data_IF_883171590301
#
_entry.id   IF_883171590301
#
_cell.length_a   1.000
_cell.length_b   1.000
_cell.length_c   1.000
_cell.angle_alpha   90.00
_cell.angle_beta   90.00
_cell.angle_gamma   90.00
#
_symmetry.space_group_name_H-M   'P 1'
#
loop_
_entity.id
_entity.type
_entity.pdbx_description
1 polymer ?
#
# COMPACT_ATOMS: atom_id res chain seq x y z
N UNK A 1 15.13 -11.77 8.86
CA UNK A 1 13.36 -12.47 8.72
C UNK A 1 13.57 -12.75 7.69
N UNK A 2 12.84 -14.29 7.35
CA UNK A 2 12.77 -14.79 6.77
C UNK A 2 10.59 -15.29 5.74
N UNK A 3 10.25 -13.94 5.24
CA UNK A 3 9.19 -14.53 4.62
C UNK A 3 8.34 -15.94 3.92
N UNK A 4 8.18 -16.92 3.97
CA UNK A 4 7.13 -17.67 3.77
C UNK A 4 6.94 -18.22 1.88
N UNK A 5 7.47 -18.79 1.30
CA UNK A 5 6.54 -18.61 0.18
C UNK A 5 5.80 -19.25 -0.54
N UNK A 6 5.06 -19.73 0.54
CA UNK A 6 3.78 -19.83 0.32
C UNK A 6 2.64 -19.58 1.11
N UNK A 7 1.78 -19.70 1.01
CA UNK A 7 0.30 -19.27 2.33
C UNK A 7 -0.29 -20.56 2.86
N UNK A 8 0.16 -21.39 3.11
CA UNK A 8 -0.12 -22.76 3.65
C UNK A 8 -0.27 -22.68 5.65
N UNK A 9 -1.41 -22.89 6.31
CA UNK A 9 -1.04 -23.04 8.04
C UNK A 9 0.11 -23.25 7.95
N UNK A 10 0.86 -23.80 8.02
CA UNK A 10 2.41 -23.60 8.52
C UNK A 10 3.44 -22.93 8.14
N UNK A 11 2.87 -22.11 6.94
CA UNK A 11 3.98 -21.21 6.44
C UNK A 11 3.34 -19.64 7.58
N UNK A 12 2.18 -19.85 7.58
CA UNK A 12 1.73 -18.65 8.44
C UNK A 12 1.89 -18.78 10.09
N UNK A 13 2.17 -20.39 10.59
CA UNK A 13 3.10 -20.22 11.93
C UNK A 13 4.34 -20.46 12.14
N UNK A 14 5.11 -20.39 10.69
CA UNK A 14 7.02 -19.84 10.48
C UNK A 14 6.65 -18.31 10.82
N UNK A 15 5.90 -17.55 9.82
CA UNK A 15 5.77 -16.10 10.06
C UNK A 15 5.64 -15.83 11.15
N UNK A 16 4.59 -16.28 11.90
CA UNK A 16 4.47 -15.91 13.57
C UNK A 16 5.39 -15.46 14.11
N UNK A 17 6.73 -17.14 13.80
CA UNK A 17 7.52 -17.24 14.60
C UNK A 17 8.61 -16.11 14.01
N UNK A 18 9.09 -15.77 12.78
CA UNK A 18 9.90 -15.09 12.61
C UNK A 18 9.55 -13.57 13.34
N UNK A 19 8.28 -12.99 13.30
CA UNK A 19 7.94 -11.99 14.14
C UNK A 19 8.26 -12.11 15.49
N UNK A 20 7.98 -13.01 16.32
CA UNK A 20 8.30 -12.93 17.59
C UNK A 20 9.75 -13.17 17.36
N UNK A 21 10.61 -13.79 16.66
CA UNK A 21 12.11 -13.49 17.40
C UNK A 21 12.55 -11.90 16.98
N UNK A 22 11.95 -11.33 15.42
CA UNK A 22 12.13 -10.49 15.96
C UNK A 22 11.56 -9.18 16.58
N UNK A 23 10.59 -9.16 17.35
CA UNK A 23 10.14 -8.83 18.65
C UNK A 23 11.39 -8.60 19.60
N UNK A 24 11.80 -10.39 19.83
CA UNK A 24 12.65 -10.07 20.82
C UNK A 24 14.36 -9.34 20.23
N UNK A 25 14.47 -9.11 19.27
CA UNK A 25 15.71 -8.91 18.79
C UNK A 25 15.31 -7.33 19.02
N UNK A 26 14.12 -6.73 19.34
CA UNK A 26 14.14 -5.20 18.81
C UNK A 26 14.10 -4.87 20.79
N UNK A 27 13.56 -5.81 21.17
CA UNK A 27 13.44 -5.66 23.03
C UNK A 27 15.08 -5.78 23.32
N UNK A 28 15.76 -6.71 22.77
CA UNK A 28 17.33 -6.28 23.38
C UNK A 28 18.10 -5.14 22.96
N UNK A 29 17.35 -5.15 21.56
CA UNK A 29 18.40 -3.76 21.09
C UNK A 29 17.99 -2.62 21.50
N UNK A 30 16.73 -2.13 22.11
CA UNK A 30 16.41 -1.07 21.99
C UNK A 30 16.25 -0.75 23.84
N UNK A 31 16.22 -1.75 24.59
CA UNK A 31 15.96 -1.92 26.05
C UNK A 31 14.41 -1.45 26.66
N UNK A 32 13.54 -1.82 25.77
CA UNK A 32 12.34 -1.63 25.52
C UNK A 32 11.50 -2.77 25.68
N UNK A 33 10.36 -3.01 26.06
CA UNK A 33 9.55 -4.13 26.39
C UNK A 33 8.35 -3.60 25.24
N UNK A 34 8.08 -5.16 23.94
CA UNK A 34 6.69 -4.18 23.10
C UNK A 34 5.95 -5.38 24.08
N UNK A 35 4.92 -4.70 24.59
CA UNK A 35 4.05 -5.20 26.00
C UNK A 35 2.61 -4.73 24.72
N UNK A 36 1.71 -5.73 25.00
CA UNK A 36 0.73 -5.42 24.27
C UNK A 36 -0.44 -4.29 24.10
N UNK A 37 -0.02 -3.53 24.73
CA UNK A 37 -1.20 -1.97 24.85
C UNK A 37 -0.33 -1.64 23.71
N UNK A 38 1.23 -1.40 24.14
CA UNK A 38 2.06 -0.68 22.84
C UNK A 38 2.06 -1.15 21.44
N UNK A 39 1.59 -2.37 21.32
CA UNK A 39 1.52 -3.21 20.18
C UNK A 39 0.28 -2.85 19.58
N UNK A 40 -1.10 -3.14 20.52
CA UNK A 40 -2.26 -2.29 19.80
C UNK A 40 -2.20 -1.26 19.49
N UNK A 41 -1.68 -0.02 20.58
CA UNK A 41 -1.98 1.52 19.87
C UNK A 41 -0.76 1.84 18.98
N UNK A 42 0.06 1.00 18.45
CA UNK A 42 0.78 0.72 17.30
C UNK A 42 0.23 0.80 15.90
N UNK A 43 -0.22 -0.67 16.56
CA UNK A 43 -1.61 -1.11 15.12
C UNK A 43 -2.51 0.20 14.64
N UNK A 44 -3.55 0.48 15.87
CA UNK A 44 -4.71 1.43 15.59
C UNK A 44 -4.12 2.69 14.72
N UNK A 45 -2.59 3.16 15.01
CA UNK A 45 -2.51 4.11 15.16
C UNK A 45 -1.92 3.83 12.92
N UNK A 46 -1.03 3.04 12.98
CA UNK A 46 -0.96 2.66 11.58
C UNK A 46 -2.04 1.81 10.95
N UNK A 47 -3.17 1.44 11.02
CA UNK A 47 -3.95 1.61 10.50
C UNK A 47 -5.27 2.70 9.73
N UNK A 48 -5.08 3.29 11.18
CA UNK A 48 -5.56 4.96 10.52
C UNK A 48 -5.01 5.33 9.27
N UNK A 49 -3.41 5.01 9.70
CA UNK A 49 -2.60 5.56 8.28
C UNK A 49 -2.47 4.85 6.71
N UNK A 50 -3.11 3.75 7.06
CA UNK A 50 -3.59 3.20 5.91
C UNK A 50 -5.15 3.68 5.11
N UNK A 51 -5.64 3.70 6.18
CA UNK A 51 -7.53 4.28 5.84
C UNK A 51 -6.72 5.79 5.36
N UNK A 52 -6.34 6.35 5.53
CA UNK A 52 -5.94 7.86 5.59
C UNK A 52 -5.48 7.67 3.67
N UNK A 53 -4.39 6.52 3.31
CA UNK A 53 -3.93 6.77 2.01
C UNK A 53 -4.72 5.61 1.24
N UNK A 54 -5.85 5.22 1.65
CA UNK A 54 -6.77 4.69 0.85
C UNK A 54 -7.74 5.15 0.41
N UNK A 55 -8.22 6.04 1.10
CA UNK A 55 -9.26 7.38 0.88
C UNK A 55 -8.71 8.38 -0.16
N UNK A 56 -7.04 8.42 -0.21
CA UNK A 56 -6.69 9.44 -1.09
C UNK A 56 -6.44 8.78 -2.28
N UNK A 57 -6.19 7.37 -2.59
CA UNK A 57 -6.29 6.34 -3.45
C UNK A 57 -7.51 5.93 -4.55
N UNK A 58 -8.87 6.04 -3.51
CA UNK A 58 -10.06 6.26 -4.03
C UNK A 58 -10.23 7.11 -4.61
N UNK A 59 -9.66 8.23 -4.69
CA UNK A 59 -10.21 9.62 -5.49
C UNK A 59 -9.60 9.55 -6.85
N UNK A 60 -8.71 8.47 -7.09
CA UNK A 60 -8.11 8.46 -7.88
C UNK A 60 -8.89 7.54 -9.17
N UNK A 61 -10.16 7.21 -8.95
CA UNK A 61 -11.05 6.30 -9.27
C UNK A 61 -12.15 7.12 -10.35
N UNK A 62 -11.93 8.62 -9.99
CA UNK A 62 -12.86 9.42 -11.12
C UNK A 62 -12.46 10.02 -11.98
N UNK A 63 -13.30 10.07 -12.68
CA UNK A 63 -12.94 10.74 -13.89
C UNK A 63 -13.43 12.20 -14.13
N UNK A 64 -12.79 13.19 -14.75
CA UNK A 64 -11.14 13.36 -14.50
C UNK A 64 -10.72 12.86 -13.38
N UNK A 65 -9.30 12.15 -13.44
CA UNK A 65 -8.51 12.67 -11.84
C UNK A 65 -7.66 13.39 -11.60
N UNK A 66 -8.08 13.48 -10.20
CA UNK A 66 -8.26 14.86 -9.47
C UNK A 66 -6.56 14.83 -8.99
N UNK A 67 -5.65 13.95 -8.85
CA UNK A 67 -4.27 13.87 -8.77
C UNK A 67 -3.61 12.84 -9.92
N UNK A 68 -2.34 13.40 -10.18
CA UNK A 68 -1.63 13.04 -11.04
C UNK A 68 -0.89 11.62 -10.21
N UNK A 69 -0.43 10.77 -10.84
CA UNK A 69 0.23 9.11 -10.39
C UNK A 69 1.50 10.06 -9.55
N UNK A 70 1.95 10.58 -10.43
CA UNK A 70 3.87 11.07 -9.64
C UNK A 70 3.47 11.85 -8.35
N UNK A 71 1.99 12.42 -8.41
CA UNK A 71 2.16 13.39 -6.79
C UNK A 71 1.44 12.35 -5.90
N UNK A 72 0.85 11.22 -6.54
CA UNK A 72 0.18 10.08 -5.65
C UNK A 72 1.37 9.02 -5.05
N UNK A 73 2.43 8.73 -6.03
CA UNK A 73 3.52 8.11 -5.96
C UNK A 73 4.67 9.30 -4.89
N UNK A 74 4.58 10.29 -4.93
CA UNK A 74 5.33 11.17 -4.20
C UNK A 74 4.79 11.09 -2.65
N UNK A 75 3.63 10.82 -2.29
CA UNK A 75 2.95 10.84 -1.25
C UNK A 75 3.12 9.52 -0.63
N UNK A 76 2.97 8.87 -1.31
CA UNK A 76 3.55 7.45 -0.74
C UNK A 76 4.97 7.17 -0.48
N UNK A 77 5.38 7.62 -0.77
CA UNK A 77 7.43 7.51 -0.51
C UNK A 77 7.36 8.53 0.68
N UNK A 78 6.73 9.45 0.78
CA UNK A 78 6.81 10.62 2.03
C UNK A 78 6.41 9.53 3.62
N UNK A 79 5.17 8.54 2.88
CA UNK A 79 4.85 8.04 3.80
C UNK A 79 5.31 6.77 4.70
N UNK A 80 6.72 6.32 3.87
CA UNK A 80 7.72 5.62 4.32
C UNK A 80 8.47 6.24 5.36
N UNK A 81 8.53 7.37 5.38
CA UNK A 81 9.91 8.22 6.22
C UNK A 81 9.42 9.31 7.36
N UNK A 82 7.77 9.79 7.09
CA UNK A 82 7.12 10.58 7.96
C UNK A 82 6.65 10.04 9.40
N UNK A 83 6.22 11.05 10.69
CA UNK A 83 6.03 10.59 11.50
C UNK A 83 4.27 10.25 11.36
N UNK A 84 3.75 8.54 11.61
CA UNK A 84 2.94 8.25 11.02
C UNK A 84 1.18 8.70 11.05
N UNK A 85 1.04 10.02 12.71
CA UNK A 85 0.34 10.52 12.98
C UNK A 85 0.39 11.65 11.85
N UNK A 86 0.96 12.71 11.96
CA UNK A 86 1.32 13.37 10.78
C UNK A 86 0.96 13.28 9.25
N UNK A 87 1.66 11.87 9.26
CA UNK A 87 0.87 11.12 7.74
C UNK A 87 -0.36 11.53 7.25
N UNK A 88 -1.37 10.91 8.42
CA UNK A 88 -2.54 10.18 8.54
C UNK A 88 -3.26 11.80 8.30
N UNK A 89 -2.81 12.61 9.08
CA UNK A 89 -3.56 14.19 9.05
C UNK A 89 -3.50 14.33 7.56
N UNK A 90 -1.94 14.44 7.11
CA UNK A 90 -1.53 15.31 5.85
C UNK A 90 -2.61 14.62 4.48
N UNK A 91 -2.49 13.07 4.92
CA UNK A 91 -3.47 12.67 3.82
C UNK A 91 -4.98 12.54 3.81
N UNK A 92 -5.50 12.65 5.14
CA UNK A 92 -7.01 13.18 5.30
C UNK A 92 -7.14 14.49 4.81
N UNK A 93 -6.14 15.91 5.02
CA UNK A 93 -6.30 16.84 4.66
C UNK A 93 -6.26 16.66 2.98
N UNK A 94 -5.22 15.95 1.86
CA UNK A 94 -5.24 15.70 0.80
C UNK A 94 -6.61 14.86 0.55
N UNK A 95 -7.06 14.27 0.94
CA UNK A 95 -8.27 13.33 0.33
C UNK A 95 -9.37 14.31 0.59
N UNK A 96 -10.03 15.18 1.58
CA UNK A 96 -10.52 16.50 1.64
C UNK A 96 -10.67 17.33 0.25
N UNK A 97 -9.35 17.58 -0.11
CA UNK A 97 -8.81 18.38 -1.43
C UNK A 97 -9.57 18.21 -2.17
N UNK A 98 -9.08 16.54 -2.08
CA UNK A 98 -9.60 15.39 -3.54
C UNK A 98 -10.88 15.47 -4.00
N UNK A 99 -11.50 14.99 -3.13
CA UNK A 99 -12.91 14.80 -3.03
C UNK A 99 -13.58 16.37 -3.51
N UNK A 100 -13.44 17.07 -3.10
CA UNK A 100 -14.23 19.00 -3.33
C UNK A 100 -13.41 19.20 -4.83
N UNK A 101 -12.24 18.35 -5.24
CA UNK A 101 -11.90 18.59 -6.78
C UNK A 101 -12.83 18.11 -7.80
N UNK A 102 -13.20 16.61 -7.54
CA UNK A 102 -13.86 15.37 -8.20
C UNK A 102 -15.78 16.41 -7.53
N UNK A 103 -16.22 16.92 -7.10
CA UNK A 103 -16.66 17.61 -6.74
C UNK A 103 -17.43 18.66 -7.79
N UNK A 104 -16.16 19.33 -7.84
CA UNK A 104 -16.20 20.79 -8.70
C UNK A 104 -15.58 20.14 -10.22
N UNK A 105 -15.55 18.90 -10.59
CA UNK A 105 -15.25 18.70 -11.35
C UNK A 105 -13.68 18.97 -12.72
N UNK A 106 -12.74 19.31 -11.19
CA UNK A 106 -11.01 19.16 -11.46
C UNK A 106 -10.59 18.10 -11.75
N UNK A 107 -9.51 18.03 -12.69
CA UNK A 107 -9.03 16.82 -12.72
C UNK A 107 -7.44 17.24 -13.34
N UNK A 108 -6.36 16.83 -13.25
CA UNK A 108 -4.84 16.79 -13.71
C UNK A 108 -4.75 16.69 -15.26
N UNK A 109 -6.43 16.19 -15.68
CA UNK A 109 -6.19 15.75 -17.03
C UNK A 109 -7.97 16.22 -17.71
N UNK A 110 -7.88 15.89 -18.79
CA UNK A 110 -9.46 16.28 -19.32
C UNK A 110 -9.97 14.66 -19.06
N UNK A 111 -11.64 14.71 -19.19
CA UNK A 111 -11.95 13.25 -18.54
C UNK A 111 -11.57 12.45 -19.89
N UNK A 112 -11.35 11.17 -19.69
CA UNK A 112 -11.45 10.31 -20.92
C UNK A 112 -10.10 10.27 -21.29
N UNK A 113 -8.70 11.00 -20.35
CA UNK A 113 -7.70 11.21 -21.33
C UNK A 113 -7.52 9.29 -20.44
N UNK A 114 -6.81 8.75 -21.17
CA UNK A 114 -6.08 7.21 -21.11
C UNK A 114 -5.63 7.16 -19.63
N UNK A 115 -6.35 5.95 -19.15
CA UNK A 115 -6.25 5.50 -17.32
C UNK A 115 -5.06 4.17 -17.51
N UNK A 116 -3.84 4.21 -16.56
CA UNK A 116 -2.46 3.88 -16.63
C UNK A 116 -2.82 2.70 -15.22
N UNK A 117 -2.50 1.45 -15.26
CA UNK A 117 -2.09 1.00 -13.99
C UNK A 117 -0.83 0.70 -13.88
N UNK A 118 0.29 0.85 -13.10
CA UNK A 118 1.31 0.72 -13.13
C UNK A 118 1.66 -0.96 -12.45
N UNK A 119 2.08 -1.69 -12.59
CA UNK A 119 2.03 -2.95 -11.83
C UNK A 119 3.81 -3.26 -11.60
N UNK A 120 3.87 -4.28 -10.56
CA UNK A 120 5.16 -5.28 -10.82
C UNK A 120 6.28 -4.25 -9.65
N UNK A 121 7.44 -4.00 -9.69
CA UNK A 121 8.33 -3.70 -9.17
C UNK A 121 8.35 -2.05 -8.67
N UNK A 122 8.28 -1.77 -7.26
CA UNK A 122 8.30 -0.98 -6.36
C UNK A 122 8.86 0.54 -7.16
N UNK A 123 8.66 1.67 -6.83
CA UNK A 123 9.14 2.63 -7.49
C UNK A 123 9.68 3.60 -6.29
N UNK A 124 11.39 3.58 -5.92
CA UNK A 124 11.94 3.78 -4.99
C UNK A 124 12.21 5.31 -5.43
N UNK A 125 12.88 6.36 -4.06
CA UNK A 125 12.69 7.51 -4.39
C UNK A 125 14.46 7.32 -5.04
N UNK A 126 14.71 8.30 -5.83
CA UNK A 126 13.99 8.69 -6.22
C UNK A 126 13.65 9.00 -7.66
N UNK A 127 12.80 7.71 -8.24
CA UNK A 127 12.23 6.99 -9.46
C UNK A 127 11.48 7.23 -9.40
N UNK A 128 10.67 8.55 -10.25
CA UNK A 128 9.81 9.16 -11.02
C UNK A 128 9.42 8.62 -12.55
N UNK A 129 10.53 8.53 -13.00
CA UNK A 129 10.80 8.25 -14.49
C UNK A 129 9.37 7.89 -15.22
N UNK A 130 8.93 6.26 -14.98
CA UNK A 130 7.55 5.50 -15.72
C UNK A 130 6.22 6.76 -15.46
N UNK A 131 6.36 7.19 -14.09
CA UNK A 131 4.94 7.91 -13.85
C UNK A 131 5.03 9.06 -14.50
N UNK A 132 6.24 10.14 -14.93
CA UNK A 132 6.53 11.24 -15.85
C UNK A 132 6.43 10.60 -17.50
N UNK A 133 7.13 9.58 -17.78
CA UNK A 133 7.04 9.20 -19.23
C UNK A 133 5.22 9.03 -19.70
N UNK A 134 4.87 7.95 -18.34
CA UNK A 134 3.08 7.91 -18.86
C UNK A 134 2.05 9.33 -19.05
N UNK A 135 2.50 9.77 -18.01
CA UNK A 135 1.56 11.33 -17.66
C UNK A 135 2.03 12.15 -19.26
N UNK A 136 3.14 12.49 -19.08
CA UNK A 136 4.00 13.29 -20.56
C UNK A 136 3.31 12.80 -21.96
N UNK A 137 3.09 11.35 -21.51
CA UNK A 137 2.80 10.86 -23.18
C UNK A 137 1.31 11.05 -23.63
N UNK A 138 0.55 11.83 -22.73
CA UNK A 138 -0.61 11.88 -23.06
C UNK A 138 -2.10 10.92 -22.12
N UNK A 139 -1.14 9.85 -21.38
CA UNK A 139 -2.42 9.23 -20.00
C UNK A 139 -2.30 9.74 -19.05
N UNK A 140 -2.64 9.17 -17.77
CA UNK A 140 -3.21 9.33 -16.20
C UNK A 140 -2.64 7.95 -15.58
N UNK A 141 -1.70 7.87 -14.95
CA UNK A 141 -1.55 6.84 -13.69
C UNK A 141 -2.82 7.38 -12.91
N UNK A 142 -3.47 5.83 -12.80
CA UNK A 142 -4.78 6.12 -11.72
C UNK A 142 -4.52 4.60 -10.78
N UNK A 143 -3.38 3.97 -10.62
CA UNK A 143 -3.22 2.20 -9.66
C UNK A 143 -2.40 2.20 -9.73
N UNK A 144 -1.41 1.99 -8.57
CA UNK A 144 -0.11 1.13 -8.33
C UNK A 144 -0.37 -0.21 -8.04
N UNK A 145 -0.06 -1.20 -8.77
CA UNK A 145 -0.20 -2.92 -8.06
C UNK A 145 1.30 -2.78 -7.36
N UNK A 146 1.87 -2.61 -6.65
CA UNK A 146 2.77 -2.76 -5.98
C UNK A 146 3.34 -2.45 -4.27
N UNK A 147 4.30 -2.18 -4.10
CA UNK A 147 5.06 -1.82 -2.58
C UNK A 147 4.53 -0.56 -2.53
N UNK A 148 5.20 0.13 -3.42
CA UNK A 148 4.59 1.65 -3.03
C UNK A 148 3.19 2.12 -3.57
N UNK A 149 2.18 1.51 -3.70
CA UNK A 149 0.99 1.44 -4.24
C UNK A 149 -0.25 0.76 -3.16
N UNK A 150 -1.25 0.41 -3.97
CA UNK A 150 -2.18 -0.24 -3.33
C UNK A 150 -1.82 -1.94 -1.97
N UNK A 151 -1.10 -2.61 -1.91
CA UNK A 151 -0.12 -3.49 -1.44
C UNK A 151 0.33 -2.60 -0.07
N UNK A 152 0.22 -1.82 0.09
CA UNK A 152 0.78 -1.14 1.58
C UNK A 152 -0.46 -1.03 2.09
N UNK A 153 -1.46 -0.17 1.27
CA UNK A 153 -2.51 -0.34 2.31
C UNK A 153 -4.01 -0.77 2.33
N UNK A 154 -4.14 -1.58 1.24
CA UNK A 154 -5.43 -2.75 0.87
C UNK A 154 -5.70 -3.03 2.08
N UNK A 155 -4.78 -3.88 3.06
CA UNK A 155 -5.52 -4.67 4.01
C UNK A 155 -4.79 -4.26 5.31
N UNK A 156 -6.03 -4.38 6.29
CA UNK A 156 -5.54 -3.54 7.68
C UNK A 156 -5.02 -5.22 8.85
N UNK A 157 -4.44 -4.30 10.07
CA UNK A 157 -4.40 -5.59 10.92
C UNK A 157 -6.03 -6.00 11.76
N UNK A 158 -6.44 -6.92 12.35
CA UNK A 158 -7.26 -7.17 12.92
C UNK A 158 -7.02 -6.60 14.50
N UNK A 159 -8.08 -5.33 14.98
CA UNK A 159 -7.54 -4.75 16.25
C UNK A 159 -7.98 -5.28 17.57
N UNK A 160 -8.62 -6.35 16.81
CA UNK A 160 -9.53 -7.45 18.48
C UNK A 160 -8.58 -8.15 19.35
N UNK A 161 -7.55 -8.75 18.63
CA UNK A 161 -6.57 -9.22 19.68
C UNK A 161 -6.42 -8.83 21.48
N UNK A 162 -6.18 -8.89 22.29
CA UNK A 162 -5.88 -8.26 23.33
C UNK A 162 -4.61 -8.66 24.21
N UNK A 163 -3.86 -9.98 23.43
CA UNK A 163 -2.59 -10.00 23.86
C UNK A 163 -1.92 -10.28 22.74
N UNK A 164 -0.38 -10.00 22.88
CA UNK A 164 0.59 -10.11 22.16
C UNK A 164 0.82 -11.35 21.27
N UNK A 165 0.41 -12.89 21.52
CA UNK A 165 0.09 -13.47 20.51
C UNK A 165 -0.95 -13.46 19.45
N UNK A 166 -2.22 -13.00 19.99
CA UNK A 166 -2.80 -12.61 19.01
C UNK A 166 -3.01 -11.59 18.19
N UNK A 167 -2.15 -10.35 18.71
CA UNK A 167 -1.90 -9.44 17.73
C UNK A 167 -0.78 -10.19 16.77
N UNK A 168 0.20 -10.55 17.53
CA UNK A 168 1.16 -10.98 16.30
C UNK A 168 0.58 -11.80 15.06
N UNK A 169 -0.38 -12.70 15.45
CA UNK A 169 -0.89 -13.58 14.38
C UNK A 169 -1.54 -12.53 14.02
N UNK A 170 -2.50 -11.34 13.69
CA UNK A 170 -3.01 -10.93 13.26
C UNK A 170 -2.23 -9.80 11.90
N UNK A 171 -1.14 -9.65 13.19
CA UNK A 171 -0.35 -9.13 12.15
C UNK A 171 0.29 -10.21 11.10
N UNK A 172 0.55 -10.93 11.53
CA UNK A 172 1.23 -12.08 10.04
C UNK A 172 0.20 -12.35 9.26
N UNK A 173 -1.51 -12.60 9.72
CA UNK A 173 -2.04 -12.57 8.74
C UNK A 173 -2.27 -11.65 7.85
N UNK A 174 -2.29 -10.33 8.29
CA UNK A 174 -2.51 -9.04 7.33
C UNK A 174 -1.02 -9.01 6.49
N UNK A 175 -0.09 -9.42 6.59
CA UNK A 175 1.07 -9.43 5.22
C UNK A 175 0.75 -10.49 4.53
N UNK A 176 0.53 -12.00 4.80
CA UNK A 176 -0.13 -13.06 4.17
C UNK A 176 -1.10 -12.48 3.55
N UNK A 177 -2.01 -11.58 2.71
CA UNK A 177 -3.26 -11.32 2.27
C UNK A 177 -2.15 -10.93 1.12
N UNK A 178 -0.94 -9.80 0.80
CA UNK A 178 -0.78 -9.56 -0.10
C UNK A 178 -0.17 -10.24 -1.08
N UNK A 179 -0.30 -10.32 -2.36
CA UNK A 179 0.34 -11.01 -3.58
C UNK A 179 1.34 -10.88 -4.50
N UNK A 180 2.30 -10.19 -3.40
CA UNK A 180 4.06 -10.57 -4.06
C UNK A 180 4.27 -11.75 -4.73
N UNK A 181 5.41 -11.00 -5.74
CA UNK A 181 5.96 -12.10 -6.54
C UNK A 181 6.75 -13.28 -6.20
N UNK A 182 7.03 -13.00 -4.11
CA UNK A 182 7.64 -13.99 -3.93
C UNK A 182 6.97 -15.23 -3.12
N UNK A 183 5.34 -14.88 -3.53
CA UNK A 183 4.65 -16.48 -3.60
C UNK A 183 4.38 -17.00 -4.51
N UNK A 184 4.53 -18.58 -4.21
CA UNK A 184 3.98 -19.44 -5.17
C UNK A 184 3.04 -20.88 -4.68
N UNK A 185 2.17 -20.53 -5.26
CA UNK A 185 1.62 -20.01 -6.47
C UNK A 185 0.95 -18.84 -6.41
N UNK A 186 0.87 -17.79 -7.19
CA UNK A 186 0.18 -16.44 -7.29
C UNK A 186 -0.62 -15.93 -7.81
N UNK A 187 -1.42 -17.08 -7.74
CA UNK A 187 -2.37 -16.76 -9.01
C UNK A 187 -3.37 -15.88 -8.66
N UNK A 188 -3.67 -15.10 -7.11
CA UNK A 188 -4.16 -14.68 -6.63
C UNK A 188 -3.90 -12.69 -7.39
N UNK A 189 -2.73 -12.58 -7.40
CA UNK A 189 -1.89 -11.48 -7.96
C UNK A 189 -2.83 -11.02 -9.42
N UNK A 190 -2.90 -12.58 -10.28
CA UNK A 190 -4.03 -11.82 -11.41
C UNK A 190 -5.33 -11.21 -11.00
N UNK A 191 -6.10 -12.42 -10.05
CA UNK A 191 -7.46 -11.46 -9.25
C UNK A 191 -7.43 -10.39 -9.00
N UNK A 192 -6.22 -9.57 -8.17
CA UNK A 192 -6.25 -8.02 -7.90
C UNK A 192 -5.99 -7.41 -8.94
N UNK A 193 -5.04 -7.93 -9.94
CA UNK A 193 -4.76 -7.04 -10.64
C UNK A 193 -6.31 -6.91 -11.69
N UNK A 194 -7.09 -7.72 -12.16
CA UNK A 194 -8.50 -7.33 -12.52
C UNK A 194 -9.46 -7.05 -12.38
N UNK A 195 -9.24 -6.84 -10.77
CA UNK A 195 -10.07 -6.27 -9.77
C UNK A 195 -9.80 -4.41 -9.76
N UNK A 196 -8.66 -4.17 -9.93
CA UNK A 196 -7.99 -2.81 -9.34
C UNK A 196 -8.25 -2.22 -11.19
N UNK A 197 -7.73 -3.06 -11.93
CA UNK A 197 -8.43 -2.49 -13.54
C UNK A 197 -9.78 -2.58 -13.61
N UNK A 198 -11.01 -3.14 -13.44
CA UNK A 198 -12.15 -2.72 -12.72
C UNK A 198 -12.38 -1.17 -12.13
N UNK A 199 -11.88 -1.51 -10.77
CA UNK A 199 -12.16 -0.38 -10.30
C UNK A 199 -11.89 1.31 -10.39
N UNK A 200 -10.28 1.14 -10.94
CA UNK A 200 -9.98 1.99 -11.66
C UNK A 200 -10.42 2.89 -12.77
N UNK A 201 -10.93 1.77 -13.77
CA UNK A 201 -11.48 1.84 -15.04
C UNK A 201 -10.02 2.04 -15.64
N UNK A 202 -9.34 0.75 -15.96
CA UNK A 202 -8.32 0.74 -16.56
C UNK A 202 -7.87 0.78 -18.09
N UNK A 203 -7.82 1.68 -18.86
CA UNK A 203 -7.74 1.17 -20.32
C UNK A 203 -6.03 0.08 -20.78
N UNK A 204 -5.12 0.58 -19.82
CA UNK A 204 -3.97 -0.22 -19.80
C UNK A 204 -3.30 -0.65 -18.89
N UNK A 205 -2.55 -1.46 -18.96
CA UNK A 205 -1.56 -2.19 -17.93
C UNK A 205 -0.21 -2.05 -18.20
N UNK A 206 0.72 -1.42 -17.29
CA UNK A 206 2.22 -1.40 -17.99
C UNK A 206 3.29 -1.95 -16.10
N UNK A 207 3.76 -3.03 -16.94
CA UNK A 207 4.26 -4.79 -16.02
C UNK A 207 5.56 -3.76 -15.63
N UNK A 208 6.10 -2.93 -14.98
CA UNK A 208 8.13 -2.13 -14.53
C UNK A 208 8.22 -3.29 -13.92
N UNK A 209 9.34 -4.24 -14.53
CA UNK A 209 10.33 -5.07 -14.16
C UNK A 209 11.48 -4.49 -13.63
N UNK A 210 12.23 -4.40 -12.73
CA UNK A 210 13.44 -4.32 -12.16
C UNK A 210 14.25 -5.26 -12.21
N UNK A 211 15.60 -4.74 -13.55
CA UNK A 211 16.58 -6.31 -13.75
C UNK A 211 16.80 -6.78 -12.11
N UNK A 212 16.45 -7.80 -11.75
CA UNK A 212 17.50 -8.84 -10.49
C UNK A 212 16.42 -8.77 -9.21
N UNK A 213 15.36 -8.42 -9.54
CA UNK A 213 14.07 -8.22 -8.69
C UNK A 213 13.38 -9.00 -8.49
#
# INVERSE_FOLDING_TARGET
>A
MDMPQMKRPKDVEKWVGEIKDFKAVVEEFTGNEVTPEKLHAATVLLNKRRKALERVFACRKADPAPISGKDALLMMQIAFFDDPQRCTDMANALADELEKRIADGVGVAPAGTKRILLAGTPMAIPNWKMHHLVETSGAVVVCEECCTGTRYFEHQVDETPTDTDGQIMALAQRYMKNNCACFTPNTGRIDDLLRLCKEYKVDGVIDVNLKFC
#
